data_IF_391272905767
#
_entry.id   IF_391272905767
#
_cell.length_a   1.000
_cell.length_b   1.000
_cell.length_c   1.000
_cell.angle_alpha   90.00
_cell.angle_beta   90.00
_cell.angle_gamma   90.00
#
_symmetry.space_group_name_H-M   'P 1'
#
loop_
_entity.id
_entity.type
_entity.pdbx_description
1 polymer ?
#
# COMPACT_ATOMS: atom_id res chain seq x y z
N UNK A 1 -8.89 48.78 -42.40
CA UNK A 1 -8.39 49.83 -41.46
C UNK A 1 -7.73 48.09 -40.23
N UNK A 2 -6.55 48.32 -39.87
CA UNK A 2 -5.53 47.80 -39.63
C UNK A 2 -5.48 46.81 -38.18
N UNK A 3 -4.78 45.41 -38.59
CA UNK A 3 -4.04 45.10 -37.22
C UNK A 3 -4.45 45.40 -36.07
N UNK A 4 -4.97 44.04 -34.74
CA UNK A 4 -3.41 43.63 -33.87
C UNK A 4 -4.38 42.39 -33.53
N UNK A 5 -3.68 41.64 -33.48
CA UNK A 5 -3.32 40.50 -32.31
C UNK A 5 -2.63 40.59 -31.34
N UNK A 6 -2.80 40.12 -29.76
CA UNK A 6 -2.13 40.14 -28.92
C UNK A 6 -1.14 38.93 -28.47
N UNK A 7 0.20 39.35 -28.28
CA UNK A 7 1.57 38.59 -28.04
C UNK A 7 1.28 38.06 -26.73
N UNK A 8 1.74 36.82 -26.54
CA UNK A 8 1.79 36.24 -24.73
C UNK A 8 2.90 36.53 -24.12
N UNK A 9 2.88 36.92 -22.93
CA UNK A 9 3.72 37.48 -21.49
C UNK A 9 4.88 36.06 -21.28
N UNK A 10 5.60 35.98 -21.11
CA UNK A 10 7.06 35.83 -20.71
C UNK A 10 6.74 35.56 -19.35
N UNK A 11 7.00 35.44 -18.34
CA UNK A 11 7.44 35.41 -17.11
C UNK A 11 8.67 34.05 -16.52
N UNK A 12 9.45 34.46 -15.98
CA UNK A 12 10.83 33.81 -16.22
C UNK A 12 10.77 34.09 -14.68
N UNK A 13 10.86 33.02 -13.67
CA UNK A 13 10.89 32.65 -12.19
C UNK A 13 12.17 31.69 -12.13
N UNK A 14 13.71 32.73 -11.67
CA UNK A 14 14.90 32.44 -11.30
C UNK A 14 15.20 31.48 -10.05
N UNK A 15 15.43 30.72 -9.89
CA UNK A 15 15.48 29.56 -8.93
C UNK A 15 17.27 29.80 -8.61
N UNK A 16 17.85 30.39 -8.01
CA UNK A 16 19.02 30.58 -7.01
C UNK A 16 19.02 28.94 -6.57
N UNK A 17 20.45 28.13 -6.82
CA UNK A 17 21.29 27.55 -6.32
C UNK A 17 22.25 27.43 -5.04
N UNK A 18 22.20 27.41 -4.54
CA UNK A 18 22.99 27.84 -3.44
C UNK A 18 23.95 26.47 -3.24
N UNK A 19 25.70 26.11 -3.69
CA UNK A 19 26.47 25.01 -2.99
C UNK A 19 27.16 25.50 -2.50
N UNK A 20 27.23 24.58 -1.06
CA UNK A 20 28.59 24.32 0.37
C UNK A 20 29.21 23.65 -0.50
N UNK A 21 30.74 24.05 -0.36
CA UNK A 21 31.72 23.43 -0.89
C UNK A 21 32.72 23.55 0.48
N UNK A 22 32.95 22.83 1.16
CA UNK A 22 33.84 22.81 2.40
C UNK A 22 35.53 22.52 1.35
N UNK A 23 35.88 23.98 1.97
CA UNK A 23 37.94 23.69 1.29
C UNK A 23 38.41 23.04 2.81
N UNK A 24 39.57 22.20 2.35
CA UNK A 24 40.44 21.86 3.25
C UNK A 24 41.65 22.29 3.20
N UNK A 25 42.17 23.19 4.19
CA UNK A 25 43.65 23.55 4.11
C UNK A 25 44.03 22.61 4.45
N UNK A 26 45.35 21.86 4.05
CA UNK A 26 46.49 20.92 3.95
C UNK A 26 47.67 22.48 4.32
N UNK A 27 48.37 22.64 5.41
CA UNK A 27 49.26 23.07 5.03
C UNK A 27 50.75 22.66 5.83
N UNK A 28 51.95 22.40 5.07
CA UNK A 28 53.41 22.05 5.64
C UNK A 28 53.82 23.28 5.86
N UNK A 29 54.91 22.76 6.85
CA UNK A 29 56.41 23.87 6.93
C UNK A 29 56.89 23.19 7.70
N UNK A 30 58.12 23.47 7.99
CA UNK A 30 59.00 22.62 8.64
C UNK A 30 60.01 22.90 10.71
N UNK A 31 60.45 22.52 10.88
CA UNK A 31 61.63 22.52 11.17
C UNK A 31 62.43 23.37 12.67
N UNK A 32 61.92 23.32 13.64
CA UNK A 32 63.52 23.67 14.55
C UNK A 32 63.85 22.13 15.80
N UNK A 33 64.90 21.82 15.84
CA UNK A 33 65.30 20.40 16.63
C UNK A 33 65.27 21.24 17.97
N UNK A 34 65.32 20.32 18.60
CA UNK A 34 65.31 20.34 20.58
C UNK A 34 66.60 20.30 21.12
N UNK A 35 66.36 20.86 22.47
CA UNK A 35 67.60 20.76 23.29
C UNK A 35 66.87 20.71 24.90
N UNK A 36 66.89 19.26 25.18
CA UNK A 36 67.48 19.82 26.83
C UNK A 36 67.97 17.81 27.47
N UNK A 37 68.16 17.28 28.02
CA UNK A 37 68.43 16.40 28.41
C UNK A 37 67.71 15.69 29.87
N UNK A 38 67.81 13.98 29.59
CA UNK A 38 67.79 13.33 30.27
C UNK A 38 66.84 12.98 31.97
N UNK A 39 66.23 12.08 31.98
CA UNK A 39 65.50 11.83 33.26
C UNK A 39 64.42 10.36 32.76
N UNK A 40 65.08 8.93 33.36
CA UNK A 40 64.65 8.14 33.66
C UNK A 40 62.68 7.36 33.61
N UNK A 41 63.12 6.18 33.74
CA UNK A 41 62.19 5.11 33.73
C UNK A 41 60.47 5.66 33.65
N UNK A 42 60.24 4.64 32.79
CA UNK A 42 58.72 3.60 32.77
C UNK A 42 58.33 2.91 32.12
N UNK A 43 57.85 1.92 32.55
CA UNK A 43 56.47 0.72 32.42
C UNK A 43 56.69 0.30 30.60
N UNK A 44 57.29 -0.74 29.80
CA UNK A 44 56.52 -1.38 28.88
C UNK A 44 55.44 -2.21 29.57
N UNK A 45 53.78 -1.84 28.94
CA UNK A 45 52.77 -2.39 29.48
C UNK A 45 52.43 -2.82 28.11
N UNK A 46 52.43 -4.40 28.64
CA UNK A 46 51.79 -5.23 27.18
C UNK A 46 50.30 -4.55 26.84
N UNK A 47 49.90 -4.61 25.72
CA UNK A 47 48.96 -4.15 25.00
C UNK A 47 48.36 -5.49 24.22
N UNK A 48 47.26 -5.67 25.41
CA UNK A 48 46.44 -6.74 25.13
C UNK A 48 45.42 -6.52 24.11
N UNK A 49 45.46 -7.00 22.84
CA UNK A 49 44.61 -6.31 21.85
C UNK A 49 42.76 -7.00 22.28
N UNK A 50 42.50 -6.33 22.68
CA UNK A 50 40.69 -6.84 22.88
C UNK A 50 39.81 -7.01 21.18
N UNK A 51 40.03 -8.25 20.94
CA UNK A 51 39.01 -8.63 20.29
C UNK A 51 37.38 -8.58 20.39
N UNK A 52 37.46 -7.68 20.72
CA UNK A 52 35.54 -7.73 20.85
C UNK A 52 34.89 -8.77 19.00
N UNK A 53 34.56 -9.60 19.46
CA UNK A 53 33.97 -10.98 18.77
C UNK A 53 32.45 -9.81 18.68
N UNK A 54 32.26 -9.35 17.53
CA UNK A 54 30.57 -8.97 16.95
C UNK A 54 29.40 -10.12 16.87
N UNK A 55 29.42 -10.74 18.24
CA UNK A 55 28.34 -12.10 17.97
C UNK A 55 26.83 -10.84 17.42
N UNK A 56 26.99 -11.09 16.14
CA UNK A 56 25.94 -10.82 15.55
C UNK A 56 24.51 -11.41 15.73
N UNK A 57 23.50 -11.19 16.65
CA UNK A 57 22.60 -11.96 16.66
C UNK A 57 22.12 -12.79 15.54
N UNK A 58 21.81 -14.13 15.80
CA UNK A 58 21.46 -14.73 14.94
C UNK A 58 19.84 -14.51 14.72
N UNK A 59 19.51 -13.87 13.59
CA UNK A 59 18.07 -13.55 14.01
C UNK A 59 17.18 -14.53 13.68
N UNK A 60 16.37 -14.79 15.23
CA UNK A 60 15.68 -15.27 15.66
C UNK A 60 14.35 -15.47 14.57
N UNK A 61 13.76 -16.62 14.76
CA UNK A 61 12.46 -15.96 13.93
C UNK A 61 11.58 -15.54 15.30
N UNK A 62 11.08 -14.03 15.45
CA UNK A 62 10.43 -13.11 16.00
C UNK A 62 9.00 -12.84 15.37
N UNK A 63 7.91 -13.29 16.08
CA UNK A 63 6.51 -13.25 16.19
C UNK A 63 6.50 -12.24 16.30
N UNK A 64 5.52 -11.04 15.55
CA UNK A 64 5.41 -9.51 15.57
C UNK A 64 3.69 -9.70 15.44
N UNK A 65 3.07 -8.68 16.36
CA UNK A 65 1.85 -8.26 16.23
C UNK A 65 1.61 -7.60 15.05
N UNK A 66 0.31 -7.61 14.44
CA UNK A 66 0.36 -6.83 12.96
C UNK A 66 -0.69 -5.56 13.26
N UNK A 67 -1.62 -5.89 13.71
CA UNK A 67 -2.83 -5.22 14.22
C UNK A 67 -2.74 -4.02 15.31
N UNK A 68 -1.99 -3.31 15.16
CA UNK A 68 -1.69 -1.97 16.37
C UNK A 68 -1.66 -0.50 15.19
N UNK A 69 -1.98 0.23 15.86
CA UNK A 69 -1.89 1.64 15.43
C UNK A 69 -0.71 1.62 15.02
N UNK A 70 -0.33 3.41 14.13
CA UNK A 70 0.83 3.63 14.01
C UNK A 70 1.59 4.19 15.30
N UNK A 71 0.80 4.26 16.35
CA UNK A 71 1.93 4.57 17.41
C UNK A 71 1.77 3.14 18.30
N UNK A 72 1.72 2.03 18.13
CA UNK A 72 1.95 0.75 18.67
C UNK A 72 0.94 0.41 19.56
N UNK A 73 -0.26 1.55 19.87
CA UNK A 73 -1.02 0.31 20.37
C UNK A 73 -1.96 -0.07 19.81
N UNK A 74 -2.67 -1.30 20.76
CA UNK A 74 -3.20 -2.70 20.45
C UNK A 74 -4.72 -2.49 19.71
N UNK A 75 -4.57 -3.28 18.28
CA UNK A 75 -6.41 -2.86 18.39
C UNK A 75 -6.83 -2.96 19.27
N UNK A 76 -8.24 -2.68 19.78
CA UNK A 76 -9.18 -2.64 20.66
C UNK A 76 -10.44 -3.44 20.05
N UNK A 77 -10.36 -4.08 19.37
CA UNK A 77 -11.51 -4.91 18.21
C UNK A 77 -10.80 -5.97 18.00
N UNK A 78 -11.36 -7.13 17.54
CA UNK A 78 -10.92 -8.07 16.61
C UNK A 78 -9.81 -7.44 15.16
N UNK A 79 -8.89 -8.91 14.95
CA UNK A 79 -8.28 -8.37 14.34
C UNK A 79 -8.13 -10.15 13.13
N UNK A 80 -8.64 -9.89 12.26
CA UNK A 80 -8.83 -11.43 10.93
C UNK A 80 -8.77 -11.26 9.68
N UNK A 81 -8.03 -12.20 8.87
CA UNK A 81 -8.12 -12.42 7.52
C UNK A 81 -7.05 -11.48 7.58
N UNK A 82 -5.42 -12.27 7.22
CA UNK A 82 -4.06 -11.14 7.17
C UNK A 82 -3.76 -11.74 5.68
N UNK A 83 -3.50 -10.83 4.75
CA UNK A 83 -3.24 -10.48 3.35
C UNK A 83 -1.75 -10.05 3.47
N UNK A 84 -0.87 -11.01 2.36
CA UNK A 84 0.53 -9.86 2.92
C UNK A 84 1.34 -9.69 1.75
N UNK A 85 2.24 -8.73 0.91
CA UNK A 85 2.60 -8.78 0.06
C UNK A 85 3.45 -9.10 0.01
N UNK A 86 4.45 -9.34 -1.54
CA UNK A 86 5.35 -10.29 -1.57
C UNK A 86 6.74 -10.31 -0.89
N UNK A 87 7.04 -8.96 -0.13
CA UNK A 87 8.48 -8.89 0.15
C UNK A 87 7.91 -8.98 1.40
N UNK A 88 6.88 -9.00 1.97
CA UNK A 88 6.24 -8.91 3.29
C UNK A 88 6.20 -8.14 4.14
N UNK A 89 6.22 -6.59 3.59
CA UNK A 89 6.31 -5.59 4.42
C UNK A 89 4.66 -5.19 4.40
N UNK A 90 3.86 -5.08 3.42
CA UNK A 90 2.57 -4.52 3.99
C UNK A 90 1.88 -5.71 3.88
N UNK A 91 1.30 -5.56 5.02
CA UNK A 91 0.01 -6.71 5.69
C UNK A 91 -1.12 -6.04 5.56
N UNK A 92 -2.40 -6.35 4.79
CA UNK A 92 -3.68 -6.36 5.26
C UNK A 92 -4.15 -6.91 6.04
N UNK A 93 -5.64 -6.68 6.46
CA UNK A 93 -6.28 -6.81 7.49
C UNK A 93 -7.69 -6.71 8.37
N UNK A 94 -8.49 -7.04 8.20
CA UNK A 94 -9.54 -6.86 9.09
C UNK A 94 -9.64 -6.34 9.68
N UNK A 95 -10.29 -5.52 11.07
CA UNK A 95 -10.47 -5.21 11.97
C UNK A 95 -11.55 -4.42 12.41
N UNK A 96 -12.28 -5.26 13.39
CA UNK A 96 -13.74 -4.54 14.52
C UNK A 96 -13.36 -2.92 15.23
N UNK A 97 -11.60 -2.58 15.03
CA UNK A 97 -11.25 -1.78 16.08
C UNK A 97 -11.09 -0.48 15.86
N UNK A 98 -11.70 0.73 16.77
CA UNK A 98 -11.99 1.91 16.80
C UNK A 98 -10.66 3.06 17.09
N UNK A 99 -9.52 2.03 17.15
CA UNK A 99 -8.10 2.73 17.41
C UNK A 99 -6.99 2.57 16.92
N UNK A 100 -6.98 2.11 15.27
CA UNK A 100 -6.19 1.75 14.70
C UNK A 100 -5.42 2.67 14.18
N UNK A 101 -6.44 3.70 13.90
CA UNK A 101 -6.37 5.00 13.32
C UNK A 101 -7.15 5.90 13.70
N UNK A 102 -7.02 7.24 13.28
CA UNK A 102 -7.75 8.47 13.84
C UNK A 102 -8.96 8.56 13.13
N UNK A 103 -10.26 9.14 13.22
CA UNK A 103 -10.94 9.08 12.99
C UNK A 103 -11.87 8.04 12.57
N UNK A 104 -11.41 6.80 12.73
CA UNK A 104 -12.93 5.28 12.77
C UNK A 104 -13.46 5.81 13.79
N UNK A 105 -14.74 5.57 12.91
CA UNK A 105 -16.30 6.38 13.97
C UNK A 105 -17.26 5.02 13.16
N UNK A 106 -17.33 4.54 12.20
CA UNK A 106 -18.64 4.00 11.08
C UNK A 106 -18.76 2.77 11.95
N UNK A 107 -17.85 2.30 13.24
CA UNK A 107 -18.81 1.31 14.15
C UNK A 107 -18.55 0.08 13.37
N UNK A 108 -18.15 -0.36 12.49
CA UNK A 108 -18.33 -1.65 11.66
C UNK A 108 -16.76 -2.53 11.24
N UNK A 109 -16.24 -3.60 10.43
CA UNK A 109 -15.10 -3.77 10.28
C UNK A 109 -14.55 -3.04 9.32
N UNK A 110 -13.39 -2.97 9.55
CA UNK A 110 -12.31 -2.02 7.94
C UNK A 110 -11.43 -2.80 7.67
N UNK A 111 -10.92 -2.17 6.63
CA UNK A 111 -9.79 -2.95 5.98
C UNK A 111 -8.61 -1.70 6.20
N UNK A 112 -7.59 -2.72 6.46
CA UNK A 112 -6.35 -1.41 7.38
C UNK A 112 -5.24 -2.07 6.14
N UNK A 113 -4.10 -1.17 6.15
CA UNK A 113 -2.86 -1.85 5.75
C UNK A 113 -1.85 -1.77 6.62
N UNK A 114 -1.03 -2.38 7.49
CA UNK A 114 0.35 -2.09 8.02
C UNK A 114 1.58 -2.31 7.08
N UNK A 115 2.16 -1.48 7.22
CA UNK A 115 3.09 -1.16 6.57
C UNK A 115 4.42 -1.82 7.51
N UNK A 116 5.03 -2.48 7.74
CA UNK A 116 6.16 -3.16 8.59
C UNK A 116 7.42 -2.92 8.77
N UNK A 117 8.14 -1.87 7.91
CA UNK A 117 9.59 -1.51 8.08
C UNK A 117 9.19 0.08 8.54
N UNK A 118 7.85 1.03 8.27
CA UNK A 118 8.08 2.26 8.68
C UNK A 118 6.95 2.52 10.28
N UNK A 119 6.37 1.28 10.50
CA UNK A 119 4.91 0.93 11.60
C UNK A 119 4.18 2.01 11.17
N UNK A 120 3.48 2.22 9.84
CA UNK A 120 2.47 3.12 9.46
C UNK A 120 1.40 2.25 8.90
N UNK A 121 0.40 1.92 10.37
CA UNK A 121 -1.19 1.36 9.89
C UNK A 121 -2.53 2.60 9.43
N UNK A 122 -2.69 2.31 7.98
CA UNK A 122 -3.95 2.96 7.57
C UNK A 122 -5.00 2.79 7.12
N UNK A 123 -5.81 3.05 7.58
CA UNK A 123 -7.57 2.65 7.04
C UNK A 123 -7.55 2.76 5.08
N UNK A 124 -7.97 1.39 4.78
CA UNK A 124 -8.46 1.32 3.00
C UNK A 124 -9.47 1.25 2.47
N UNK A 125 -10.31 1.23 3.88
CA UNK A 125 -12.11 1.12 3.42
C UNK A 125 -12.34 2.80 3.14
N UNK A 126 -11.77 3.42 2.12
CA UNK A 126 -12.41 4.47 2.56
C UNK A 126 -12.61 5.05 0.63
N UNK A 127 -13.45 5.72 0.27
CA UNK A 127 -13.68 6.51 -0.97
C UNK A 127 -12.73 6.96 -1.14
N UNK A 128 -12.36 8.09 -2.15
CA UNK A 128 -11.25 8.77 -3.14
C UNK A 128 -11.00 9.83 -2.18
N UNK A 129 -12.05 10.63 -1.46
CA UNK A 129 -12.00 11.60 -0.45
C UNK A 129 -11.40 11.78 0.83
N UNK A 130 -11.47 10.30 1.36
CA UNK A 130 -10.93 9.72 1.73
C UNK A 130 -11.82 9.92 3.17
N UNK A 131 -13.11 9.48 3.06
CA UNK A 131 -14.36 9.39 3.86
C UNK A 131 -14.46 8.36 4.22
N UNK A 132 -14.90 7.49 5.46
CA UNK A 132 -15.33 5.83 5.24
C UNK A 132 -16.32 5.13 5.01
N UNK A 133 -16.38 3.75 4.80
CA UNK A 133 -17.49 2.88 4.25
C UNK A 133 -18.66 3.11 5.42
N UNK A 134 -19.70 3.27 4.73
CA UNK A 134 -20.94 2.98 5.40
C UNK A 134 -21.31 1.99 5.68
N UNK A 135 -20.67 1.26 5.59
CA UNK A 135 -20.82 -0.57 5.75
C UNK A 135 -19.81 -1.25 6.05
N UNK A 136 -19.57 -2.59 6.19
CA UNK A 136 -18.57 -3.45 6.41
C UNK A 136 -17.56 -3.78 5.20
N UNK A 137 -16.33 -4.30 5.61
CA UNK A 137 -15.33 -3.97 4.70
C UNK A 137 -14.76 -5.56 4.82
N UNK A 138 -14.68 -6.47 4.09
CA UNK A 138 -13.98 -7.72 4.09
C UNK A 138 -13.63 -8.38 3.18
N UNK A 139 -12.48 -9.40 3.59
CA UNK A 139 -11.79 -9.98 2.50
C UNK A 139 -10.69 -9.46 1.50
N UNK A 140 -9.67 -8.78 2.49
CA UNK A 140 -8.76 -8.10 1.68
C UNK A 140 -7.78 -8.98 0.47
N UNK A 141 -7.67 -8.50 -0.35
CA UNK A 141 -6.06 -8.54 -1.01
C UNK A 141 -5.01 -8.08 -1.43
N UNK A 142 -3.99 -8.00 -1.28
CA UNK A 142 -2.53 -6.85 -1.46
C UNK A 142 -1.69 -7.28 -2.44
N UNK A 143 -1.23 -6.00 -3.36
CA UNK A 143 -0.36 -6.39 -4.37
C UNK A 143 0.68 -6.64 -4.15
N UNK A 144 1.80 -7.18 -4.74
CA UNK A 144 3.27 -7.97 -4.51
C UNK A 144 3.74 -6.13 -4.13
N UNK A 145 3.61 -5.44 -4.57
CA UNK A 145 4.39 -4.19 -4.00
C UNK A 145 3.60 -3.21 -2.80
N UNK A 146 2.27 -3.64 -2.66
CA UNK A 146 1.60 -3.49 -1.32
C UNK A 146 0.66 -1.98 -2.09
N UNK A 147 0.86 -1.23 -3.29
CA UNK A 147 0.20 -0.27 -3.59
C UNK A 147 -1.50 -0.42 -3.89
N UNK A 148 -1.99 -1.55 -4.48
CA UNK A 148 -3.17 -1.72 -4.44
C UNK A 148 -3.55 -2.91 -3.50
N UNK A 149 -4.83 -2.67 -2.22
CA UNK A 149 -5.26 -3.64 -1.66
C UNK A 149 -7.09 -3.55 -2.42
N UNK A 150 -7.55 -4.60 -2.63
CA UNK A 150 -8.70 -5.59 -2.77
C UNK A 150 -9.62 -5.93 -1.41
N UNK A 151 -10.98 -5.48 -1.57
CA UNK A 151 -11.92 -5.71 -0.80
C UNK A 151 -13.41 -5.81 -1.19
N UNK A 152 -14.05 -6.34 -0.01
CA UNK A 152 -15.46 -6.49 -0.47
C UNK A 152 -15.94 -5.83 0.66
N UNK A 153 -17.18 -4.78 0.07
CA UNK A 153 -18.05 -4.09 0.71
C UNK A 153 -19.25 -3.80 -0.12
N UNK A 154 -19.89 -3.95 1.26
CA UNK A 154 -22.15 -3.27 0.88
C UNK A 154 -21.82 -1.95 0.95
N UNK A 155 -21.15 -1.36 1.13
CA UNK A 155 -21.21 0.44 1.14
C UNK A 155 -21.44 0.92 -0.01
N UNK A 156 -22.24 1.45 0.00
CA UNK A 156 -22.92 2.42 -1.33
C UNK A 156 -22.12 3.88 -1.41
N UNK A 157 -21.28 4.17 -0.42
CA UNK A 157 -20.67 5.34 -0.89
C UNK A 157 -18.95 5.22 -1.06
N UNK A 158 -18.36 3.91 -1.28
CA UNK A 158 -17.28 3.69 -1.51
C UNK A 158 -16.70 4.43 -3.46
N UNK A 159 -18.07 4.66 -3.55
CA UNK A 159 -17.84 4.96 -5.32
C UNK A 159 -18.89 5.89 -5.75
N UNK A 160 -19.44 6.47 -6.66
CA UNK A 160 -20.56 6.91 -7.11
C UNK A 160 -21.01 6.15 -7.61
N UNK A 161 -22.17 5.64 -7.79
CA UNK A 161 -23.60 5.32 -8.79
C UNK A 161 -23.29 3.88 -7.77
N UNK A 162 -23.11 3.31 -7.09
CA UNK A 162 -23.26 1.66 -6.43
C UNK A 162 -24.45 2.19 -5.88
N UNK A 163 -25.08 1.41 -6.35
CA UNK A 163 -27.22 1.24 -6.30
C UNK A 163 -27.64 -0.32 -6.06
N UNK A 164 -26.47 -1.25 -6.32
CA UNK A 164 -27.28 -2.75 -6.34
C UNK A 164 -27.44 -3.33 -5.04
N UNK A 165 -27.20 -2.52 -4.03
CA UNK A 165 -27.66 -2.98 -2.57
C UNK A 165 -27.60 -4.18 -1.42
N UNK A 166 -25.80 -4.57 -2.30
CA UNK A 166 -25.16 -5.86 -2.21
C UNK A 166 -23.77 -6.02 -2.24
N UNK A 167 -23.38 -6.90 -2.03
CA UNK A 167 -21.71 -7.05 -2.22
C UNK A 167 -21.13 -6.61 -3.41
N UNK A 168 -20.23 -5.61 -3.07
CA UNK A 168 -19.19 -5.29 -4.34
C UNK A 168 -17.56 -5.74 -4.14
N UNK A 169 -16.82 -5.62 -5.22
CA UNK A 169 -15.37 -5.83 -5.05
C UNK A 169 -15.21 -4.08 -5.34
N UNK A 170 -14.11 -3.50 -4.35
CA UNK A 170 -13.58 -2.84 -4.53
C UNK A 170 -11.87 -2.47 -4.86
N UNK A 171 -11.39 -1.47 -5.52
CA UNK A 171 -9.29 -1.54 -5.11
C UNK A 171 -9.42 -0.47 -5.31
N UNK A 172 -8.19 -0.33 -3.66
CA UNK A 172 -8.01 0.92 -3.37
C UNK A 172 -6.40 0.99 -3.86
N UNK A 173 -6.17 1.90 -4.19
CA UNK A 173 -5.04 2.83 -4.99
C UNK A 173 -4.13 3.44 -4.06
N UNK A 174 -3.39 2.69 -3.09
CA UNK A 174 -2.90 3.64 -1.66
C UNK A 174 -1.91 4.51 -2.29
N UNK A 175 -1.09 5.16 -3.38
CA UNK A 175 -0.11 5.97 -3.92
C UNK A 175 -1.22 7.26 -3.93
N UNK A 176 -2.07 6.80 -5.49
CA UNK A 176 -2.85 7.97 -6.17
C UNK A 176 -3.85 8.22 -4.97
N UNK A 177 -4.40 7.59 -4.06
CA UNK A 177 -5.78 7.66 -2.93
C UNK A 177 -7.09 7.72 -3.55
N UNK A 178 -7.17 6.75 -4.60
CA UNK A 178 -8.38 6.16 -5.27
C UNK A 178 -9.05 5.05 -5.14
N UNK A 179 -10.20 5.29 -4.84
CA UNK A 179 -10.88 3.88 -4.81
C UNK A 179 -11.91 4.08 -6.30
N UNK A 180 -12.13 2.67 -6.35
CA UNK A 180 -12.85 2.26 -7.75
C UNK A 180 -13.56 0.59 -7.52
N UNK A 181 -14.58 0.47 -8.24
CA UNK A 181 -15.89 -0.67 -8.12
C UNK A 181 -14.76 -1.46 -9.53
N UNK A 182 -14.47 -3.03 -8.90
CA UNK A 182 -14.00 -3.47 -10.16
C UNK A 182 -15.22 -4.87 -10.43
N UNK A 183 -15.54 -4.87 -9.76
CA UNK A 183 -17.15 -6.15 -10.07
C UNK A 183 -18.30 -4.96 -11.11
N UNK A 184 -17.48 -5.04 -12.42
CA UNK A 184 -18.14 -4.19 -12.97
C UNK A 184 -18.61 -5.09 -14.56
N UNK A 185 -18.90 -4.75 -15.63
CA UNK A 185 -19.27 -5.50 -17.13
C UNK A 185 -17.68 -4.78 -17.84
N UNK A 186 -18.26 -4.94 -18.92
CA UNK A 186 -17.03 -4.24 -19.83
C UNK A 186 -16.92 -2.69 -20.22
N UNK A 187 -18.21 -2.41 -19.94
CA UNK A 187 -18.99 -1.08 -20.10
C UNK A 187 -18.97 -0.11 -18.77
N UNK A 188 -18.27 -0.69 -17.46
CA UNK A 188 -18.64 -0.18 -16.35
C UNK A 188 -19.62 -0.28 -15.67
N UNK A 189 -20.52 -0.86 -16.18
CA UNK A 189 -22.30 -0.91 -15.93
C UNK A 189 -22.17 -2.21 -14.30
N UNK A 190 -22.55 -1.63 -13.20
CA UNK A 190 -22.59 -2.46 -11.89
C UNK A 190 -22.82 -4.15 -11.80
N UNK A 191 -22.29 -4.96 -11.38
CA UNK A 191 -22.90 -5.89 -11.24
C UNK A 191 -24.65 -6.01 -10.49
N UNK A 192 -25.33 -6.70 -11.26
CA UNK A 192 -26.60 -7.12 -10.24
C UNK A 192 -27.00 -8.37 -9.42
N UNK A 193 -25.48 -8.93 -8.63
CA UNK A 193 -25.71 -9.72 -8.10
C UNK A 193 -24.27 -9.54 -6.93
N UNK A 194 -23.92 -10.09 -6.13
CA UNK A 194 -23.15 -10.26 -5.20
C UNK A 194 -21.63 -10.44 -5.89
N UNK A 195 -20.93 -10.33 -5.54
CA UNK A 195 -19.31 -10.18 -5.56
C UNK A 195 -18.47 -10.13 -4.35
N UNK A 196 -17.65 -11.60 -4.50
CA UNK A 196 -16.44 -11.64 -3.28
C UNK A 196 -15.53 -12.10 -3.80
N UNK A 197 -14.73 -12.61 -2.42
CA UNK A 197 -13.43 -13.40 -2.41
C UNK A 197 -12.24 -12.78 -3.50
N UNK A 198 -11.81 -11.51 -3.77
CA UNK A 198 -11.33 -10.85 -4.36
C UNK A 198 -9.90 -11.34 -4.57
N UNK A 199 -8.98 -11.59 -5.19
CA UNK A 199 -7.87 -11.28 -5.60
C UNK A 199 -7.09 -10.12 -6.80
N UNK A 200 -6.11 -9.81 -6.13
CA UNK A 200 -5.73 -8.80 -6.99
C UNK A 200 -3.91 -9.15 -7.25
N UNK A 201 -4.15 -8.95 -8.70
CA UNK A 201 -2.15 -9.55 -9.19
C UNK A 201 -1.36 -8.54 -9.23
N UNK A 202 -0.06 -9.53 -9.02
CA UNK A 202 1.01 -8.62 -8.05
C UNK A 202 1.47 -7.34 -8.70
N UNK A 203 0.84 -6.56 -10.31
CA UNK A 203 1.20 -4.86 -10.20
C UNK A 203 -0.36 -4.53 -9.96
N UNK A 204 -1.27 -4.97 -9.47
CA UNK A 204 -2.57 -4.92 -9.47
C UNK A 204 -3.60 -4.27 -11.09
N UNK A 205 -3.01 -4.64 -12.41
CA UNK A 205 -3.89 -5.04 -13.46
C UNK A 205 -5.04 -5.59 -13.20
N UNK A 206 -4.99 -6.93 -13.07
CA UNK A 206 -6.08 -7.83 -12.85
C UNK A 206 -7.05 -8.02 -11.39
N UNK A 207 -8.27 -8.02 -11.38
CA UNK A 207 -8.35 -7.77 -10.35
C UNK A 207 -9.60 -9.29 -10.46
N UNK A 208 -9.41 -10.90 -9.80
CA UNK A 208 -10.28 -12.02 -9.63
C UNK A 208 -11.42 -11.59 -9.00
N UNK A 209 -12.58 -12.25 -8.79
CA UNK A 209 -13.71 -12.14 -7.88
C UNK A 209 -15.06 -13.48 -8.33
N UNK A 210 -15.32 -14.10 -7.18
CA UNK A 210 -16.78 -14.94 -7.45
C UNK A 210 -18.14 -13.80 -7.80
N UNK A 211 -19.06 -14.20 -8.38
CA UNK A 211 -20.35 -13.31 -8.48
C UNK A 211 -21.42 -13.97 -8.77
N UNK A 212 -22.30 -13.82 -8.42
CA UNK A 212 -23.82 -14.80 -9.14
C UNK A 212 -24.23 -13.30 -10.02
N UNK A 213 -23.69 -12.58 -10.33
CA UNK A 213 -24.45 -11.21 -11.19
C UNK A 213 -24.20 -12.23 -12.91
N UNK A 214 -25.34 -11.89 -13.35
CA UNK A 214 -26.03 -12.37 -14.53
C UNK A 214 -25.14 -11.35 -15.85
N UNK A 215 -25.01 -10.35 -15.12
CA UNK A 215 -24.84 -8.86 -16.25
C UNK A 215 -23.29 -8.58 -16.60
N UNK A 216 -22.26 -9.61 -15.79
CA UNK A 216 -21.09 -9.14 -15.94
C UNK A 216 -19.94 -9.46 -17.45
N UNK A 217 -20.69 -10.44 -17.88
CA UNK A 217 -20.38 -10.85 -19.24
C UNK A 217 -21.94 -11.35 -20.00
N UNK A 218 -22.03 -10.54 -21.29
CA UNK A 218 -23.01 -11.66 -22.10
C UNK A 218 -23.19 -12.84 -21.86
N UNK A 219 -23.99 -14.02 -22.01
CA UNK A 219 -24.58 -15.27 -22.07
C UNK A 219 -23.90 -16.24 -20.89
N UNK A 220 -23.80 -15.35 -19.50
CA UNK A 220 -24.00 -15.53 -18.18
C UNK A 220 -25.68 -16.24 -18.12
N UNK A 221 -25.77 -17.49 -18.25
CA UNK A 221 -26.88 -18.23 -17.65
C UNK A 221 -27.42 -19.44 -16.68
N UNK A 222 -26.32 -19.63 -16.30
CA UNK A 222 -26.44 -21.04 -15.54
C UNK A 222 -27.62 -20.53 -14.43
N UNK A 223 -27.64 -19.42 -13.41
CA UNK A 223 -27.50 -18.77 -12.52
C UNK A 223 -26.58 -20.09 -11.16
N UNK A 224 -25.63 -19.96 -11.78
CA UNK A 224 -24.80 -19.85 -10.95
C UNK A 224 -23.62 -19.08 -10.09
N UNK A 225 -23.13 -19.01 -9.12
CA UNK A 225 -21.97 -17.99 -9.17
C UNK A 225 -20.67 -18.54 -9.88
N UNK A 226 -20.02 -17.53 -10.73
CA UNK A 226 -18.67 -17.91 -11.50
C UNK A 226 -17.47 -17.06 -11.16
N UNK A 227 -16.49 -17.21 -11.72
CA UNK A 227 -15.16 -16.75 -11.17
C UNK A 227 -15.05 -15.86 -12.74
N UNK A 228 -14.81 -14.40 -12.38
CA UNK A 228 -14.78 -13.32 -13.07
C UNK A 228 -13.35 -12.44 -12.91
N UNK A 229 -12.90 -12.17 -14.09
CA UNK A 229 -11.54 -11.36 -14.06
C UNK A 229 -11.86 -10.04 -14.61
N UNK A 230 -11.98 -9.37 -14.04
CA UNK A 230 -11.62 -7.42 -14.33
C UNK A 230 -9.72 -6.91 -14.80
N UNK A 231 -9.73 -6.46 -15.97
CA UNK A 231 -8.35 -6.20 -16.95
C UNK A 231 -8.62 -4.45 -16.31
N UNK A 232 -8.20 -3.80 -15.06
CA UNK A 232 -8.65 -2.32 -14.72
C UNK A 232 -7.71 -1.57 -15.91
N UNK A 233 -6.96 -2.09 -16.71
CA UNK A 233 -6.17 -1.35 -17.64
C UNK A 233 -6.99 -0.92 -19.10
N UNK A 234 -7.63 -1.69 -19.50
CA UNK A 234 -8.36 -2.12 -20.21
C UNK A 234 -10.16 -1.88 -20.40
N UNK A 235 -10.74 -2.02 -19.11
CA UNK A 235 -11.57 -2.02 -18.41
C UNK A 235 -12.56 -3.16 -18.93
N UNK A 236 -11.76 -4.40 -18.87
CA UNK A 236 -12.60 -5.64 -19.97
C UNK A 236 -12.61 -6.62 -18.52
N UNK A 237 -13.89 -7.37 -18.95
CA UNK A 237 -14.34 -8.37 -17.45
C UNK A 237 -14.66 -9.38 -18.50
N UNK A 238 -14.47 -10.66 -17.97
CA UNK A 238 -14.34 -11.93 -18.71
C UNK A 238 -14.58 -12.74 -17.94
N UNK A 239 -15.87 -13.87 -17.75
CA UNK A 239 -16.01 -14.76 -17.26
C UNK A 239 -14.54 -16.15 -17.44
N UNK A 240 -13.82 -16.97 -16.33
CA UNK A 240 -13.02 -17.75 -16.30
C UNK A 240 -12.96 -18.75 -15.80
N UNK A 241 -13.94 -19.07 -15.35
CA UNK A 241 -14.95 -20.66 -14.80
C UNK A 241 -15.79 -20.89 -15.95
N UNK A 242 -14.91 -21.76 -17.30
CA UNK A 242 -15.58 -21.99 -18.36
C UNK A 242 -14.73 -23.53 -18.53
N UNK A 243 -15.67 -24.49 -19.65
CA UNK A 243 -15.18 -25.71 -19.60
C UNK A 243 -14.50 -25.54 -20.65
N UNK A 244 -13.76 -26.48 -21.69
CA UNK A 244 -12.73 -26.46 -22.51
C UNK A 244 -13.23 -26.32 -23.52
N UNK A 245 -14.86 -26.14 -23.84
CA UNK A 245 -14.85 -25.18 -24.94
C UNK A 245 -15.69 -23.96 -25.40
N UNK A 246 -15.83 -23.50 -23.95
CA UNK A 246 -15.91 -22.20 -23.57
C UNK A 246 -17.03 -21.66 -22.95
N UNK A 247 -18.20 -23.14 -22.88
CA UNK A 247 -19.21 -22.96 -22.03
C UNK A 247 -19.12 -22.73 -20.53
N UNK A 248 -20.17 -21.84 -20.11
CA UNK A 248 -20.17 -21.93 -18.20
C UNK A 248 -19.97 -23.42 -17.67
N UNK A 249 -19.83 -23.00 -16.46
CA UNK A 249 -19.12 -24.36 -15.78
C UNK A 249 -20.43 -24.41 -14.93
#
# INVERSE_FOLDING_TARGET
MTLRQPTPARSAATAETEAILLSSPSLLFPGVEPRNPLGSVGFLAAGALLLAALVAPVAGQVTRRVSVSTGGAQANGESVIPSISADGRYVAFVSSASNLVAGDTNATDDVFVRDRLVGATERVSIDSLGVESNSYCMWPSISADGRYAAFVSSASNLVAGDTNATDDVFVRDRWSGTTERVSVDSLGMEANGYCMWPSISADGRYAAFVSSASNLVVGDTNATDDVFVHDRWTGATERVSVDSGGAQA
#
